data_IF_708558335823
#
_entry.id   IF_708558335823
#
_cell.length_a   1.000
_cell.length_b   1.000
_cell.length_c   1.000
_cell.angle_alpha   90.00
_cell.angle_beta   90.00
_cell.angle_gamma   90.00
#
_symmetry.space_group_name_H-M   'P 1'
#
loop_
_entity.id
_entity.type
_entity.pdbx_description
1 polymer ?
#
# COMPACT_ATOMS: atom_id res chain seq x y z
N UNK A 1 23.27 -1.37 -18.74
CA UNK A 1 21.44 -2.02 -18.71
C UNK A 1 21.18 -2.38 -17.80
N UNK A 2 21.96 -3.74 -17.03
CA UNK A 2 21.50 -4.26 -16.06
C UNK A 2 21.32 -3.37 -14.82
N UNK A 3 21.92 -2.53 -14.57
CA UNK A 3 22.02 -1.29 -13.00
C UNK A 3 21.20 -0.46 -13.34
N UNK A 4 20.97 -0.10 -13.68
CA UNK A 4 19.42 0.85 -14.02
C UNK A 4 18.28 0.56 -13.75
N UNK A 5 18.16 -0.86 -14.31
CA UNK A 5 16.67 -1.96 -13.60
C UNK A 5 16.40 -2.20 -12.14
N UNK A 6 17.47 -2.66 -11.87
CA UNK A 6 17.23 -2.60 -10.15
C UNK A 6 17.53 -1.25 -9.64
N UNK A 7 17.73 -0.40 -9.45
CA UNK A 7 17.16 0.96 -9.36
C UNK A 7 15.83 1.49 -9.39
N UNK A 8 15.66 1.07 -10.11
CA UNK A 8 13.90 1.09 -10.49
C UNK A 8 12.83 0.45 -9.92
N UNK A 9 13.14 -0.84 -9.52
CA UNK A 9 12.06 -1.73 -8.94
C UNK A 9 12.52 -1.50 -7.38
N UNK A 10 13.54 -1.01 -6.90
CA UNK A 10 13.43 -0.16 -5.63
C UNK A 10 12.59 1.05 -5.30
N UNK A 11 12.72 1.61 -6.11
CA UNK A 11 11.98 2.99 -5.83
C UNK A 11 10.05 2.33 -5.96
N UNK A 12 9.68 1.70 -6.69
CA UNK A 12 8.30 0.86 -6.84
C UNK A 12 8.38 0.24 -5.50
N UNK A 13 8.85 -0.27 -4.42
CA UNK A 13 8.73 -0.11 -3.29
C UNK A 13 8.77 0.32 -2.17
N UNK A 14 9.49 1.71 -2.19
CA UNK A 14 9.64 2.79 -1.36
C UNK A 14 8.45 3.87 -1.70
N UNK A 15 7.62 3.50 -2.58
CA UNK A 15 6.36 4.09 -2.52
C UNK A 15 4.91 3.81 -2.25
N UNK A 16 5.05 2.65 -2.07
CA UNK A 16 4.49 1.08 -1.71
C UNK A 16 4.56 1.63 0.22
N UNK A 17 5.29 1.68 0.50
CA UNK A 17 6.06 1.31 1.96
C UNK A 17 5.29 3.17 2.53
N UNK A 18 5.25 4.12 1.83
CA UNK A 18 4.94 5.48 2.17
C UNK A 18 3.24 5.08 2.38
N UNK A 19 2.79 4.72 1.00
CA UNK A 19 1.25 4.43 1.52
C UNK A 19 0.78 3.80 2.52
N UNK A 20 1.38 2.56 2.48
CA UNK A 20 1.05 1.60 3.01
C UNK A 20 1.27 1.81 4.81
N UNK A 21 2.67 2.14 4.71
CA UNK A 21 2.81 2.68 6.87
C UNK A 21 2.00 3.69 6.92
N UNK A 22 1.53 4.29 6.20
CA UNK A 22 0.70 5.95 6.66
C UNK A 22 -1.16 4.80 6.94
N UNK A 23 -1.57 4.34 6.48
CA UNK A 23 -2.43 3.34 6.62
C UNK A 23 -2.83 2.30 7.85
N UNK A 24 -1.56 1.49 7.72
CA UNK A 24 -1.82 0.19 8.72
C UNK A 24 -0.49 0.30 9.96
N UNK A 25 0.44 1.11 9.21
CA UNK A 25 1.45 1.31 10.12
C UNK A 25 2.35 -0.08 9.54
N UNK A 26 3.64 0.66 10.17
CA UNK A 26 5.46 0.15 9.33
C UNK A 26 5.52 -1.54 10.14
N UNK A 27 5.10 -2.61 10.83
CA UNK A 27 4.89 -3.74 11.46
C UNK A 27 3.54 -4.39 10.39
N UNK A 28 2.86 -3.97 10.52
CA UNK A 28 1.41 -4.64 9.34
C UNK A 28 2.10 -4.31 7.70
N UNK A 29 2.55 -3.47 7.33
CA UNK A 29 2.60 -3.48 6.28
C UNK A 29 4.14 -4.78 5.59
N UNK A 30 4.98 -4.57 6.82
CA UNK A 30 6.26 -5.58 6.89
C UNK A 30 5.80 -6.65 6.40
N UNK A 31 4.38 -7.38 6.95
CA UNK A 31 4.50 -8.64 6.78
C UNK A 31 3.46 -8.50 5.72
N UNK A 32 2.25 -7.89 5.35
CA UNK A 32 1.55 -7.87 4.47
C UNK A 32 2.90 -8.03 3.01
N UNK A 33 3.88 -7.04 2.56
CA UNK A 33 4.75 -7.14 2.12
C UNK A 33 5.41 -8.25 1.64
N UNK A 34 5.82 -9.43 2.44
CA UNK A 34 6.10 -10.41 3.03
C UNK A 34 5.32 -11.39 2.36
N UNK A 35 3.84 -11.25 2.75
CA UNK A 35 3.06 -11.95 2.17
C UNK A 35 2.80 -12.37 0.35
N UNK A 36 2.99 -10.63 0.15
CA UNK A 36 2.26 -10.34 -1.18
C UNK A 36 3.45 -11.12 -2.13
N UNK A 37 4.81 -11.14 -1.30
CA UNK A 37 6.06 -11.61 -1.96
C UNK A 37 6.03 -12.97 -2.06
N UNK A 38 5.65 -13.77 -1.00
CA UNK A 38 5.57 -15.12 -0.74
C UNK A 38 4.45 -15.42 -2.18
N UNK A 39 3.35 -14.50 -2.27
CA UNK A 39 1.99 -15.09 -2.72
C UNK A 39 2.37 -14.90 -4.39
N UNK A 40 3.29 -13.96 -4.47
CA UNK A 40 3.86 -13.76 -6.31
C UNK A 40 4.63 -14.88 -6.54
N UNK A 41 5.52 -15.49 -5.58
CA UNK A 41 6.15 -16.60 -5.88
C UNK A 41 5.47 -17.69 -6.08
N UNK A 42 4.80 -18.36 -5.41
CA UNK A 42 3.75 -19.47 -5.61
C UNK A 42 2.90 -19.44 -6.47
N UNK A 43 2.13 -17.78 -7.34
CA UNK A 43 2.00 -17.75 -8.69
C UNK A 43 2.60 -18.36 -9.59
N UNK A 44 4.26 -18.01 -9.79
CA UNK A 44 4.81 -18.63 -10.74
C UNK A 44 5.18 -19.82 -10.61
N UNK A 45 5.28 -20.77 -9.49
CA UNK A 45 5.48 -22.10 -9.18
C UNK A 45 4.12 -22.75 -9.58
N UNK A 46 3.04 -22.37 -9.43
CA UNK A 46 2.09 -22.92 -10.10
C UNK A 46 2.20 -23.34 -11.39
N UNK A 47 2.58 -22.05 -12.43
CA UNK A 47 3.60 -22.28 -13.21
C UNK A 47 4.58 -23.38 -13.95
N UNK A 48 5.23 -23.66 -12.56
CA UNK A 48 6.82 -24.90 -12.78
C UNK A 48 6.66 -25.68 -11.46
N UNK A 49 5.68 -26.42 -11.13
CA UNK A 49 5.33 -27.62 -10.17
C UNK A 49 6.30 -28.32 -9.55
N UNK A 50 7.67 -28.24 -9.69
CA UNK A 50 8.77 -28.70 -9.08
C UNK A 50 9.51 -28.19 -7.96
N UNK A 51 9.00 -27.43 -7.65
CA UNK A 51 9.16 -26.74 -5.95
C UNK A 51 8.50 -26.57 -4.83
N UNK A 52 8.70 -27.79 -3.97
CA UNK A 52 7.82 -27.67 -2.51
C UNK A 52 9.39 -27.54 -1.99
N UNK A 53 8.77 -26.43 -0.84
CA UNK A 53 9.63 -26.09 -0.19
C UNK A 53 9.28 -25.19 1.56
N UNK A 54 9.28 -25.42 2.30
CA UNK A 54 9.55 -24.19 3.75
C UNK A 54 8.84 -23.00 3.80
N UNK A 55 8.72 -22.65 2.58
CA UNK A 55 8.25 -21.17 2.57
C UNK A 55 6.26 -20.80 2.72
N UNK A 56 5.46 -22.22 2.91
CA UNK A 56 4.36 -21.88 3.20
C UNK A 56 4.24 -22.38 4.72
N UNK A 57 5.32 -22.90 5.43
CA UNK A 57 5.24 -22.76 6.83
C UNK A 57 5.65 -21.60 7.21
N UNK A 58 6.37 -21.00 6.88
CA UNK A 58 6.40 -19.46 6.64
C UNK A 58 5.29 -18.38 6.66
N UNK A 59 4.83 -18.35 5.85
CA UNK A 59 3.50 -17.40 5.38
C UNK A 59 2.69 -17.95 6.27
N UNK A 60 2.45 -19.32 6.54
CA UNK A 60 1.10 -19.36 7.73
C UNK A 60 1.60 -18.73 9.10
N UNK A 61 3.29 -19.01 9.59
CA UNK A 61 3.22 -18.04 10.83
C UNK A 61 3.16 -16.42 10.64
N UNK A 62 3.70 -15.75 9.61
CA UNK A 62 3.47 -14.61 9.16
C UNK A 62 1.71 -14.04 9.42
N UNK A 63 1.41 -14.87 8.79
CA UNK A 63 -0.20 -14.32 8.59
C UNK A 63 -0.88 -14.54 10.43
N UNK A 64 -0.53 -15.48 11.13
CA UNK A 64 -0.76 -15.61 12.21
C UNK A 64 -0.87 -14.30 13.32
N UNK A 65 0.66 -14.09 12.92
CA UNK A 65 1.08 -12.57 13.51
C UNK A 65 0.57 -11.52 12.76
N UNK A 66 0.34 -11.44 12.18
CA UNK A 66 -0.81 -10.58 11.31
C UNK A 66 -2.10 -10.07 12.16
N UNK A 67 -2.79 -11.64 12.10
CA UNK A 67 -4.03 -11.68 12.77
C UNK A 67 -4.28 -11.18 13.78
N UNK A 68 -3.18 -11.19 14.82
CA UNK A 68 -2.54 -11.30 16.40
C UNK A 68 -2.85 -9.06 16.20
N UNK A 69 -1.99 -9.02 15.50
CA UNK A 69 -1.98 -7.23 15.40
C UNK A 69 -2.50 -6.60 15.07
N UNK A 70 -3.68 -6.99 14.07
CA UNK A 70 -4.71 -6.35 14.14
C UNK A 70 -5.56 -6.82 15.08
N UNK A 71 -5.73 -7.86 15.83
CA UNK A 71 -6.74 -7.94 16.88
C UNK A 71 -6.53 -6.91 17.84
N UNK A 72 -4.49 -6.66 18.35
CA UNK A 72 -4.57 -5.55 18.89
C UNK A 72 -4.70 -4.01 18.57
N UNK A 73 -4.56 -3.82 17.30
CA UNK A 73 -5.36 -2.84 17.08
C UNK A 73 -6.85 -2.32 17.05
N UNK A 74 -7.40 -3.26 16.88
CA UNK A 74 -8.85 -3.41 17.07
C UNK A 74 -9.55 -3.24 18.27
N UNK A 75 -8.67 -4.12 19.20
CA UNK A 75 -8.95 -3.67 20.71
C UNK A 75 -8.47 -2.24 21.66
N UNK A 76 -7.06 -1.66 20.85
CA UNK A 76 -7.03 -0.48 21.19
C UNK A 76 -7.71 0.18 20.65
N UNK A 77 -8.66 0.52 19.67
CA UNK A 77 -9.33 1.14 19.11
C UNK A 77 -10.60 1.30 20.35
N UNK A 78 -11.67 -0.07 20.28
CA UNK A 78 -12.63 -0.39 21.02
C UNK A 78 -12.61 0.07 22.62
N UNK A 79 -10.76 -0.10 23.67
CA UNK A 79 -10.81 0.53 24.32
C UNK A 79 -10.97 2.07 24.82
N UNK A 80 -10.25 2.75 23.56
CA UNK A 80 -10.32 4.33 23.80
C UNK A 80 -11.55 5.01 23.33
N UNK A 81 -12.46 4.27 22.96
CA UNK A 81 -14.37 4.60 23.01
C UNK A 81 -14.53 3.85 24.37
N UNK A 82 -14.47 2.95 24.70
CA UNK A 82 -14.95 2.46 25.80
C UNK A 82 -15.07 3.42 27.17
N UNK A 83 -13.32 3.64 27.13
CA UNK A 83 -12.74 4.68 28.30
C UNK A 83 -13.41 6.17 28.01
N UNK A 84 -14.11 6.23 26.97
CA UNK A 84 -14.29 7.59 26.60
C UNK A 84 -13.13 8.87 25.80
N UNK A 85 -11.79 8.15 25.57
CA UNK A 85 -10.69 8.79 25.08
C UNK A 85 -11.20 9.29 23.84
N UNK A 86 -11.81 8.58 23.07
CA UNK A 86 -12.32 9.02 21.65
C UNK A 86 -14.28 8.68 21.44
N UNK A 87 -14.58 9.61 20.85
CA UNK A 87 -16.15 9.27 20.29
C UNK A 87 -16.27 8.31 19.15
N UNK A 88 -15.19 7.83 18.58
CA UNK A 88 -15.34 6.71 17.52
C UNK A 88 -14.20 5.97 17.09
N UNK A 89 -14.14 5.28 16.12
CA UNK A 89 -13.13 3.75 15.98
C UNK A 89 -12.05 4.74 14.94
N UNK A 90 -12.17 5.85 14.44
CA UNK A 90 -11.61 6.71 14.10
C UNK A 90 -11.78 6.77 12.62
N UNK A 91 -11.24 7.88 12.08
CA UNK A 91 -11.84 8.48 9.91
C UNK A 91 -11.15 7.89 9.14
N UNK A 92 -10.41 6.65 9.30
CA UNK A 92 -9.68 5.75 8.59
C UNK A 92 -10.54 4.55 8.18
N UNK A 93 -10.34 3.75 6.69
CA UNK A 93 -10.59 2.43 6.74
C UNK A 93 -11.38 1.65 8.10
N UNK A 94 -10.11 1.01 8.62
CA UNK A 94 -10.55 0.31 9.65
C UNK A 94 -11.34 0.57 10.71
N UNK A 95 -11.42 2.43 10.81
CA UNK A 95 -12.26 3.24 11.42
C UNK A 95 -14.07 2.38 11.15
N UNK A 96 -14.26 2.67 9.47
CA UNK A 96 -15.08 2.37 8.87
C UNK A 96 -15.99 0.93 9.40
N UNK A 97 -14.49 -0.04 8.86
CA UNK A 97 -15.25 -1.33 9.38
C UNK A 97 -15.88 -1.91 10.76
N UNK A 98 -14.57 -0.96 11.34
CA UNK A 98 -15.17 -1.23 13.20
C UNK A 98 -16.72 -0.49 13.46
N UNK A 99 -17.23 0.51 12.37
CA UNK A 99 -18.56 1.07 12.74
C UNK A 99 -19.24 -0.28 12.26
N UNK A 100 -19.17 -0.86 11.70
CA UNK A 100 -20.14 -2.24 10.78
C UNK A 100 -20.05 -3.27 11.51
N UNK A 101 -18.62 -3.64 12.53
CA UNK A 101 -18.86 -4.53 13.29
C UNK A 101 -19.61 -4.26 14.45
N UNK A 102 -19.91 -3.13 14.79
CA UNK A 102 -20.22 -2.67 16.30
C UNK A 102 -21.82 -2.34 15.17
N UNK A 103 -22.42 -2.41 14.26
CA UNK A 103 -23.78 -2.49 13.90
C UNK A 103 -25.11 -2.65 14.46
N UNK A 104 -25.96 -1.99 14.92
CA UNK A 104 -27.33 -2.26 15.86
C UNK A 104 -27.68 -3.42 15.47
N UNK A 105 -28.28 -3.60 13.79
CA UNK A 105 -28.53 -4.74 13.12
C UNK A 105 -27.69 -5.85 13.26
N UNK A 106 -27.78 -7.15 13.52
CA UNK A 106 -27.03 -8.56 13.85
C UNK A 106 -26.95 -8.74 12.76
N UNK A 107 -27.59 -8.83 11.50
CA UNK A 107 -27.86 -9.51 10.33
C UNK A 107 -26.53 -8.36 9.65
N UNK A 108 -25.90 -7.45 9.71
CA UNK A 108 -25.50 -6.29 8.95
C UNK A 108 -23.85 -6.30 9.49
N UNK A 109 -24.13 -6.63 10.46
CA UNK A 109 -22.60 -7.12 11.31
C UNK A 109 -21.34 -7.74 10.73
N UNK A 110 -20.27 -7.42 10.18
CA UNK A 110 -19.38 -7.71 10.10
C UNK A 110 -18.41 -8.63 11.37
N UNK A 111 -17.68 -9.82 11.19
CA UNK A 111 -16.59 -10.19 11.74
C UNK A 111 -15.62 -9.58 12.01
N UNK A 112 -14.91 -9.90 12.93
CA UNK A 112 -13.12 -9.60 12.82
C UNK A 112 -12.83 -10.57 12.16
N UNK A 113 -12.81 -11.44 11.76
CA UNK A 113 -12.19 -11.73 11.35
C UNK A 113 -12.19 -11.71 9.70
N UNK A 114 -13.56 -11.10 9.37
CA UNK A 114 -13.94 -10.45 7.64
C UNK A 114 -13.45 -8.53 7.83
N UNK A 115 -12.93 -8.05 9.27
CA UNK A 115 -12.40 -7.27 8.94
C UNK A 115 -10.99 -7.03 8.73
N UNK A 116 -10.18 -8.37 8.85
CA UNK A 116 -8.64 -8.49 9.00
C UNK A 116 -8.96 -8.88 7.44
N UNK A 117 -9.48 -9.59 6.65
CA UNK A 117 -9.34 -10.29 5.93
C UNK A 117 -9.91 -8.84 4.54
N UNK A 118 -10.49 -8.11 5.12
CA UNK A 118 -10.89 -6.72 3.72
C UNK A 118 -9.78 -5.84 4.11
N UNK A 119 -9.01 -5.55 4.99
CA UNK A 119 -7.76 -4.86 5.00
C UNK A 119 -6.94 -5.47 4.33
N UNK A 120 -6.52 -6.66 4.54
CA UNK A 120 -5.66 -7.81 3.82
C UNK A 120 -6.06 -7.17 2.05
N UNK A 121 -7.19 -7.76 1.40
CA UNK A 121 -7.46 -7.30 0.28
C UNK A 121 -7.42 -6.13 -0.04
N UNK A 122 -7.98 -5.00 0.47
CA UNK A 122 -7.56 -3.44 0.25
C UNK A 122 -6.09 -3.52 0.33
N UNK A 123 -5.35 -3.94 1.30
CA UNK A 123 -3.66 -3.55 0.25
C UNK A 123 -3.26 -4.10 -0.32
N UNK A 124 -3.71 -5.55 -0.84
CA UNK A 124 -3.29 -6.40 -2.26
C UNK A 124 -3.95 -6.07 -3.43
N UNK A 125 -4.64 -5.22 -3.02
CA UNK A 125 -5.46 -4.40 -4.19
C UNK A 125 -4.72 -2.87 -5.17
N UNK A 126 -4.71 -2.58 -4.08
CA UNK A 126 -3.45 -1.31 -3.87
C UNK A 126 -2.21 -1.20 -4.74
N UNK A 127 -1.50 -2.45 -3.59
CA UNK A 127 0.10 -2.73 -3.70
C UNK A 127 0.35 -3.63 -5.57
N UNK A 128 -0.63 -4.24 -6.16
CA UNK A 128 -0.18 -4.29 -7.40
C UNK A 128 -0.71 -3.53 -8.57
N UNK A 129 -1.46 -2.81 -8.58
CA UNK A 129 -2.11 -1.87 -9.03
C UNK A 129 -0.77 -0.20 -8.89
N UNK A 130 -0.83 -0.09 -7.85
CA UNK A 130 0.25 1.04 -7.33
C UNK A 130 1.65 0.93 -7.97
N UNK A 131 1.91 -0.46 -7.59
CA UNK A 131 3.53 -0.97 -7.91
C UNK A 131 3.66 -0.71 -9.36
N UNK A 132 2.29 -1.48 -10.07
CA UNK A 132 2.43 -1.28 -11.50
C UNK A 132 2.66 -0.23 -12.01
N UNK A 133 1.57 1.17 -11.85
CA UNK A 133 1.64 2.69 -11.93
C UNK A 133 3.11 3.48 -11.89
N UNK A 134 3.67 3.18 -10.90
CA UNK A 134 5.04 3.21 -10.51
C UNK A 134 5.73 3.10 -11.49
N UNK A 135 6.21 1.66 -12.13
CA UNK A 135 6.98 1.22 -12.81
C UNK A 135 6.74 1.82 -13.99
N UNK A 136 5.44 1.73 -14.85
CA UNK A 136 5.58 2.54 -15.65
C UNK A 136 5.85 3.97 -15.92
N UNK A 137 5.55 4.75 -14.93
CA UNK A 137 5.46 6.13 -14.58
C UNK A 137 6.88 6.29 -14.94
N UNK A 138 8.20 5.14 -14.03
CA UNK A 138 9.24 5.55 -14.01
C UNK A 138 9.75 4.74 -15.28
N UNK A 139 9.35 3.85 -15.97
CA UNK A 139 9.64 3.72 -17.51
C UNK A 139 8.73 4.78 -18.60
N UNK A 140 8.51 5.65 -18.57
CA UNK A 140 8.20 6.10 -19.33
C UNK A 140 8.99 8.00 -18.97
N UNK A 141 8.95 8.30 -17.73
CA UNK A 141 10.20 9.10 -17.96
C UNK A 141 11.40 8.85 -18.31
N UNK A 142 12.42 7.52 -17.89
CA UNK A 142 13.19 7.08 -18.20
C UNK A 142 13.39 6.80 -20.09
N UNK A 143 12.65 6.88 -20.55
CA UNK A 143 12.58 6.83 -22.08
C UNK A 143 12.19 8.26 -22.47
N UNK A 144 11.85 9.42 -21.80
CA UNK A 144 10.87 10.56 -22.36
C UNK A 144 12.19 11.66 -21.15
N UNK A 145 12.98 11.74 -21.59
CA UNK A 145 13.97 12.42 -21.22
C UNK A 145 13.82 14.18 -20.95
N UNK A 146 13.31 14.70 -21.61
CA UNK A 146 12.69 15.92 -21.26
C UNK A 146 11.48 16.72 -20.59
N UNK A 147 10.81 15.42 -20.05
CA UNK A 147 9.79 15.44 -19.27
C UNK A 147 10.08 14.96 -18.03
N UNK A 148 11.71 14.10 -17.90
CA UNK A 148 11.88 14.22 -16.81
C UNK A 148 12.80 15.11 -16.05
N UNK A 149 13.43 15.78 -17.49
CA UNK A 149 14.23 17.21 -16.53
C UNK A 149 13.19 18.14 -16.35
N UNK A 150 12.08 18.64 -16.98
CA UNK A 150 10.97 19.59 -16.42
C UNK A 150 10.19 19.22 -14.99
N UNK A 151 9.91 17.56 -15.11
CA UNK A 151 9.52 17.36 -13.93
C UNK A 151 10.26 17.29 -13.06
N UNK A 152 11.66 17.22 -13.22
CA UNK A 152 12.88 17.28 -11.90
C UNK A 152 12.91 18.94 -11.17
N UNK A 153 12.99 20.05 -12.48
CA UNK A 153 12.93 21.76 -12.09
C UNK A 153 11.34 22.07 -11.67
N UNK A 154 10.45 21.39 -11.77
CA UNK A 154 9.08 21.79 -11.05
C UNK A 154 9.53 21.59 -9.81
N UNK A 155 9.40 20.07 -9.04
CA UNK A 155 9.59 19.65 -7.81
C UNK A 155 10.47 21.01 -7.10
N UNK A 156 12.08 21.24 -7.79
CA UNK A 156 12.93 21.74 -7.42
C UNK A 156 12.18 23.26 -7.00
N UNK A 157 11.47 24.19 -8.17
CA UNK A 157 11.20 24.71 -7.91
C UNK A 157 9.75 25.47 -6.84
N UNK A 158 9.28 24.44 -6.42
CA UNK A 158 8.01 24.09 -5.48
C UNK A 158 8.41 23.61 -4.58
N UNK A 159 9.39 22.80 -4.31
CA UNK A 159 9.72 22.09 -3.24
C UNK A 159 11.27 22.60 -2.58
N UNK A 160 12.00 22.88 -3.74
CA UNK A 160 13.56 22.94 -2.84
C UNK A 160 14.14 21.93 -2.50
N UNK A 161 14.32 22.16 -1.13
CA UNK A 161 14.92 20.75 0.23
C UNK A 161 13.44 20.64 0.92
N UNK A 162 12.57 21.16 1.15
CA UNK A 162 12.02 20.91 1.98
C UNK A 162 10.78 19.87 1.51
N UNK A 163 10.10 19.50 2.64
CA UNK A 163 9.73 17.81 2.96
C UNK A 163 8.10 18.30 2.22
N UNK A 164 7.85 17.75 1.44
CA UNK A 164 6.19 17.96 0.78
C UNK A 164 4.98 17.98 1.53
N UNK A 165 4.17 19.01 1.18
CA UNK A 165 2.75 19.40 2.21
C UNK A 165 2.21 19.46 0.81
N UNK A 166 0.70 18.92 1.17
CA UNK A 166 0.04 18.77 0.69
C UNK A 166 -0.33 20.06 -0.52
N UNK A 167 -0.11 21.02 -0.06
CA UNK A 167 -0.13 22.35 -0.92
C UNK A 167 0.63 22.58 -1.37
N UNK A 168 2.02 22.00 -1.53
CA UNK A 168 3.39 21.75 -2.78
C UNK A 168 2.86 20.46 -3.66
N UNK A 169 2.89 19.59 -3.05
CA UNK A 169 2.00 18.40 -3.92
C UNK A 169 0.96 19.45 -4.97
N UNK A 170 -0.53 20.13 -4.51
CA UNK A 170 -0.94 20.68 -4.88
C UNK A 170 -0.44 21.82 -6.48
N UNK A 171 0.54 22.31 -6.23
CA UNK A 171 1.30 22.90 -7.26
C UNK A 171 2.11 22.37 -8.42
N UNK A 172 2.75 20.85 -8.42
CA UNK A 172 3.06 19.90 -8.86
C UNK A 172 1.97 19.74 -10.46
N UNK A 173 2.18 20.45 -11.25
CA UNK A 173 0.55 20.18 -12.28
C UNK A 173 1.53 18.85 -13.40
N UNK A 174 2.98 19.33 -13.70
CA UNK A 174 3.65 18.64 -14.51
C UNK A 174 3.44 16.81 -13.92
N UNK A 175 4.19 16.69 -12.43
CA UNK A 175 3.90 15.58 -12.28
C UNK A 175 2.44 14.77 -11.69
N UNK A 176 1.50 15.39 -11.58
CA UNK A 176 0.49 15.26 -11.11
C UNK A 176 -0.60 14.60 -13.17
N UNK A 177 0.14 15.58 -14.21
CA UNK A 177 -0.33 15.59 -15.59
C UNK A 177 0.69 14.15 -16.30
N UNK A 178 1.18 13.39 -15.49
CA UNK A 178 1.98 12.17 -16.25
C UNK A 178 0.30 10.85 -16.77
N UNK A 179 -0.62 10.85 -15.87
CA UNK A 179 -1.55 10.33 -16.70
C UNK A 179 -2.44 10.58 -17.90
N UNK A 180 -2.07 11.96 -18.24
CA UNK A 180 -2.88 12.20 -19.64
C UNK A 180 -1.46 12.48 -21.05
N UNK A 181 -0.31 11.50 -20.29
CA UNK A 181 0.89 10.92 -21.42
C UNK A 181 0.09 9.33 -22.06
N UNK A 182 -0.36 8.80 -21.58
CA UNK A 182 -1.41 7.25 -21.57
C UNK A 182 -2.57 7.32 -22.71
N UNK A 183 -3.06 8.57 -22.42
CA UNK A 183 -3.99 8.96 -23.67
C UNK A 183 -3.83 9.21 -24.53
N UNK A 184 -2.56 10.08 -24.71
CA UNK A 184 -1.43 10.48 -25.85
C UNK A 184 -0.93 9.68 -26.47
N UNK A 185 -0.46 8.72 -26.52
CA UNK A 185 -0.04 8.13 -27.68
C UNK A 185 -0.44 6.57 -27.78
N UNK A 186 -1.95 6.70 -27.71
CA UNK A 186 -2.88 5.82 -28.70
C UNK A 186 -3.46 5.99 -29.52
#
# INVERSE_FOLDING_TARGET
MKVKRLKCMKNSSLSLEIISNSVFGKHIFDMLDKIAYISSMSYEKLRNPIIESSEEIEADKILEELFESFIGIIKQREDKVKSGQSDNYGGDFLGSLLVGHHNADEEARISVDEIIEECKSFYFAGHKTVTSLLSWSMYLLAIHTDWEEKSREEVLEFLGQENPTTESISRLKMVRTQHLIFFSLQ
#
